data_IF_153304792657
#
_entry.id   IF_153304792657
#
_cell.length_a   1.000
_cell.length_b   1.000
_cell.length_c   1.000
_cell.angle_alpha   90.00
_cell.angle_beta   90.00
_cell.angle_gamma   90.00
#
_symmetry.space_group_name_H-M   'P 1'
#
loop_
_entity.id
_entity.type
_entity.pdbx_description
1 polymer ?
#
# COMPACT_ATOMS: atom_id res chain seq x y z
N UNK A 1 18.82 4.65 -35.45
CA UNK A 1 18.57 3.08 -35.40
C UNK A 1 19.07 2.90 -33.70
N UNK A 2 19.35 2.66 -32.78
CA UNK A 2 19.67 2.06 -31.73
C UNK A 2 18.52 2.05 -30.84
N UNK A 3 17.23 2.21 -31.12
CA UNK A 3 16.06 2.20 -30.62
C UNK A 3 15.71 1.16 -30.56
N UNK A 4 15.43 0.44 -31.36
CA UNK A 4 14.90 -0.81 -31.94
C UNK A 4 15.80 -1.97 -31.10
N UNK A 5 16.64 -2.20 -31.50
CA UNK A 5 17.49 -2.88 -30.64
C UNK A 5 17.61 -3.03 -29.00
N UNK A 6 17.49 -2.14 -28.22
CA UNK A 6 17.06 -2.14 -26.89
C UNK A 6 16.10 -2.05 -26.39
N UNK A 7 14.84 -1.95 -27.36
CA UNK A 7 13.45 -2.22 -27.13
C UNK A 7 13.19 -4.00 -26.91
N UNK A 8 13.58 -4.42 -28.08
CA UNK A 8 13.88 -5.99 -28.01
C UNK A 8 14.36 -7.08 -26.78
N UNK A 9 15.83 -6.44 -26.74
CA UNK A 9 16.42 -7.04 -26.38
C UNK A 9 16.40 -6.61 -24.63
N UNK A 10 15.99 -5.53 -24.20
CA UNK A 10 15.54 -5.04 -22.89
C UNK A 10 14.26 -5.51 -22.11
N UNK A 11 13.13 -5.62 -23.37
CA UNK A 11 11.69 -5.99 -23.01
C UNK A 11 11.79 -7.24 -22.26
N UNK A 12 12.21 -8.23 -22.82
CA UNK A 12 12.51 -9.61 -22.64
C UNK A 12 12.66 -9.49 -21.00
N UNK A 13 13.84 -8.84 -20.40
CA UNK A 13 14.02 -8.62 -19.41
C UNK A 13 13.71 -7.95 -18.23
N UNK A 14 12.96 -6.78 -18.54
CA UNK A 14 12.32 -5.76 -17.72
C UNK A 14 11.41 -6.66 -17.48
N UNK A 15 10.00 -6.98 -18.51
CA UNK A 15 9.19 -8.11 -17.99
C UNK A 15 9.52 -9.75 -17.04
N UNK A 16 10.40 -9.85 -17.25
CA UNK A 16 10.60 -10.85 -16.43
C UNK A 16 11.79 -10.80 -14.75
N UNK A 17 11.95 -9.14 -15.17
CA UNK A 17 12.40 -8.67 -13.79
C UNK A 17 10.86 -8.08 -13.29
N UNK A 18 10.15 -7.43 -13.72
CA UNK A 18 8.57 -6.84 -13.33
C UNK A 18 8.07 -8.41 -12.72
N UNK A 19 8.15 -9.52 -13.23
CA UNK A 19 7.24 -10.60 -13.13
C UNK A 19 8.03 -10.89 -11.40
N UNK A 20 9.27 -11.38 -11.44
CA UNK A 20 9.73 -11.92 -10.46
C UNK A 20 9.38 -10.76 -9.07
N UNK A 21 9.98 -9.73 -9.43
CA UNK A 21 9.59 -8.49 -8.15
C UNK A 21 8.11 -8.70 -7.75
N UNK A 22 6.95 -8.31 -8.62
CA UNK A 22 5.30 -8.70 -8.46
C UNK A 22 5.19 -9.88 -7.85
N UNK A 23 5.60 -11.14 -8.32
CA UNK A 23 5.38 -12.66 -7.49
C UNK A 23 5.54 -12.51 -6.40
N UNK A 24 7.12 -12.40 -6.17
CA UNK A 24 7.64 -12.53 -4.72
C UNK A 24 7.25 -11.20 -4.05
N UNK A 25 6.87 -10.27 -4.33
CA UNK A 25 6.40 -8.91 -3.45
C UNK A 25 4.95 -8.99 -3.36
N UNK A 26 4.27 -10.12 -3.82
CA UNK A 26 2.96 -10.22 -3.60
C UNK A 26 2.85 -11.39 -2.65
N UNK A 27 3.57 -12.89 -2.90
CA UNK A 27 3.59 -13.39 -1.85
C UNK A 27 3.92 -13.32 -0.65
N UNK A 28 5.11 -12.30 -0.74
CA UNK A 28 5.59 -12.19 1.15
C UNK A 28 4.76 -11.06 1.42
N UNK A 29 3.97 -10.29 1.00
CA UNK A 29 2.84 -9.31 1.20
C UNK A 29 1.45 -9.58 2.02
N UNK A 30 1.17 -10.80 0.79
CA UNK A 30 -0.20 -11.64 1.44
C UNK A 30 0.38 -12.24 2.28
N UNK A 31 1.46 -13.17 2.94
CA UNK A 31 1.77 -14.08 4.00
C UNK A 31 1.59 -13.21 5.38
N UNK A 32 2.20 -12.09 5.10
CA UNK A 32 2.26 -10.76 6.10
C UNK A 32 0.84 -10.19 6.46
N UNK A 33 -0.48 -10.33 5.65
CA UNK A 33 -1.46 -9.61 5.65
C UNK A 33 -2.34 -11.51 6.08
N UNK A 34 -2.29 -12.52 5.84
CA UNK A 34 -2.85 -13.72 6.29
C UNK A 34 -2.30 -13.71 7.81
N UNK A 35 -0.92 -13.88 8.21
CA UNK A 35 -0.33 -13.88 9.28
C UNK A 35 -1.41 -12.45 10.43
N UNK A 36 -1.61 -11.73 9.97
CA UNK A 36 -2.27 -10.65 10.67
C UNK A 36 -3.70 -11.15 11.08
N UNK A 37 -4.26 -11.17 9.26
CA UNK A 37 -5.89 -12.24 9.95
C UNK A 37 -5.78 -12.92 10.74
N UNK A 38 -5.33 -14.11 10.97
CA UNK A 38 -4.40 -15.16 11.67
C UNK A 38 -4.85 -15.33 13.33
N UNK A 39 -3.67 -14.10 13.67
CA UNK A 39 -3.24 -14.23 14.62
C UNK A 39 -3.91 -12.92 15.45
N UNK A 40 -4.45 -13.16 16.21
CA UNK A 40 -5.27 -11.73 17.45
C UNK A 40 -4.66 -11.11 17.89
N UNK A 41 -3.56 -11.91 18.54
CA UNK A 41 -2.34 -11.20 19.62
C UNK A 41 -1.32 -10.43 18.71
N UNK A 42 -1.44 -10.66 17.04
CA UNK A 42 -0.59 -9.43 16.56
C UNK A 42 -1.67 -8.31 16.30
N UNK A 43 -2.58 -7.96 16.91
CA UNK A 43 -3.53 -6.77 16.57
C UNK A 43 -2.65 -5.80 17.62
N UNK A 44 -1.58 -5.38 17.30
CA UNK A 44 -1.00 -3.87 17.88
C UNK A 44 -0.51 -2.81 17.04
N UNK A 45 -0.71 -1.77 17.22
CA UNK A 45 -0.30 -0.61 16.14
C UNK A 45 0.72 -0.80 15.08
N UNK A 46 1.73 -1.17 15.59
CA UNK A 46 3.36 -1.48 14.25
C UNK A 46 2.95 -2.74 13.94
N UNK A 47 1.94 -3.67 14.02
CA UNK A 47 1.39 -4.50 13.35
C UNK A 47 0.36 -4.31 11.76
N UNK A 48 -0.72 -3.42 12.62
CA UNK A 48 -1.70 -2.68 11.70
C UNK A 48 -0.70 -1.52 10.91
N UNK A 49 0.22 -1.16 11.05
CA UNK A 49 1.17 -0.41 9.99
C UNK A 49 1.88 -1.39 9.71
N UNK A 50 1.89 -2.42 9.37
CA UNK A 50 2.92 -3.72 8.72
C UNK A 50 1.66 -3.82 7.67
N UNK A 51 0.17 -4.60 8.28
CA UNK A 51 -0.73 -4.70 7.38
C UNK A 51 -1.29 -3.84 6.39
N UNK A 52 -1.24 -2.45 6.79
CA UNK A 52 -1.65 -1.60 5.72
C UNK A 52 -0.14 -1.40 4.42
N UNK A 53 0.61 -1.40 5.31
CA UNK A 53 1.74 -1.74 3.99
C UNK A 53 1.26 -2.96 2.87
N UNK A 54 1.63 -4.00 3.45
CA UNK A 54 1.23 -4.89 2.55
C UNK A 54 0.08 -5.18 1.52
N UNK A 55 -1.55 -4.74 2.41
CA UNK A 55 -2.27 -4.15 1.13
C UNK A 55 -2.19 -3.13 -0.08
N UNK A 56 -1.05 -1.98 0.72
CA UNK A 56 -0.76 -1.26 -0.56
C UNK A 56 -0.04 -1.88 -1.47
N UNK A 57 1.11 -2.47 -1.07
CA UNK A 57 1.81 -3.26 -2.03
C UNK A 57 1.26 -4.29 -2.67
N UNK A 58 0.13 -5.19 -2.18
CA UNK A 58 -0.48 -5.86 -2.98
C UNK A 58 -1.19 -5.37 -3.85
N UNK A 59 -1.71 -3.68 -3.63
CA UNK A 59 -2.71 -2.92 -4.46
C UNK A 59 -1.73 -2.67 -5.98
N UNK A 60 -0.73 -2.21 -5.58
CA UNK A 60 0.38 -1.84 -6.31
C UNK A 60 0.82 -2.98 -7.54
N UNK A 61 1.45 -4.30 -7.01
CA UNK A 61 1.33 -5.30 -7.12
C UNK A 61 0.24 -5.85 -8.48
N UNK A 62 -0.95 -5.75 -8.63
CA UNK A 62 -2.33 -5.84 -9.04
C UNK A 62 -2.59 -4.63 -9.90
N UNK A 63 -2.74 -3.98 -9.42
CA UNK A 63 -3.27 -2.30 -10.12
C UNK A 63 -1.79 -1.44 -10.66
N UNK A 64 -0.58 -0.93 -10.34
CA UNK A 64 0.45 -0.10 -11.05
C UNK A 64 1.32 -0.70 -11.65
N UNK A 65 1.34 -2.17 -11.24
CA UNK A 65 2.45 -3.08 -11.97
C UNK A 65 2.36 -3.28 -13.62
N UNK A 66 0.70 -3.92 -13.80
CA UNK A 66 0.26 -3.76 -15.30
C UNK A 66 0.62 -2.75 -15.99
N UNK A 67 -0.10 -1.11 -15.44
CA UNK A 67 -0.28 0.08 -15.66
C UNK A 67 1.36 0.64 -15.85
N UNK A 68 2.44 0.35 -14.91
CA UNK A 68 3.63 0.96 -15.21
C UNK A 68 3.66 -0.28 -16.35
N UNK A 69 3.62 -1.12 -16.73
CA UNK A 69 4.42 -2.26 -17.98
C UNK A 69 3.73 -1.44 -19.29
N UNK A 70 2.46 -1.36 -19.28
CA UNK A 70 1.91 -0.65 -20.09
C UNK A 70 2.48 0.95 -20.91
N UNK A 71 2.35 1.88 -19.77
CA UNK A 71 3.30 3.05 -19.49
C UNK A 71 4.18 2.89 -20.36
N UNK A 72 5.65 1.87 -19.98
CA UNK A 72 6.76 1.71 -20.14
C UNK A 72 6.71 1.05 -21.62
N UNK A 73 5.54 0.61 -22.50
CA UNK A 73 5.91 -0.17 -23.74
C UNK A 73 5.01 1.10 -24.60
N UNK A 74 4.38 1.93 -23.97
CA UNK A 74 3.58 2.74 -24.64
C UNK A 74 3.95 4.31 -24.73
N UNK A 75 4.50 4.38 -23.72
CA UNK A 75 4.90 5.95 -23.11
C UNK A 75 4.01 6.74 -23.67
N UNK A 76 2.39 5.95 -22.85
CA UNK A 76 1.46 7.01 -22.81
C UNK A 76 0.18 6.36 -21.25
N UNK A 77 -0.12 7.19 -20.62
CA UNK A 77 -0.75 7.40 -19.66
C UNK A 77 -2.47 7.01 -20.25
N UNK A 78 -3.32 5.72 -20.19
CA UNK A 78 -4.25 5.54 -20.56
C UNK A 78 -5.32 5.42 -19.75
N UNK A 79 -5.27 5.45 -18.33
CA UNK A 79 -6.52 5.94 -17.16
C UNK A 79 -7.06 7.52 -16.59
N UNK A 80 -6.04 7.96 -17.54
CA UNK A 80 -6.72 9.53 -17.42
C UNK A 80 -5.90 10.11 -16.38
N UNK A 81 -5.31 11.44 -16.00
CA UNK A 81 -4.75 12.32 -14.82
C UNK A 81 -5.62 11.83 -13.42
N UNK A 82 -6.73 11.24 -13.49
CA UNK A 82 -7.62 11.40 -12.07
C UNK A 82 -7.07 9.77 -11.55
N UNK A 83 -6.91 9.06 -12.36
CA UNK A 83 -6.32 7.76 -11.84
C UNK A 83 -4.58 7.95 -10.98
N UNK A 84 -3.75 8.19 -12.08
CA UNK A 84 -2.70 8.67 -11.73
C UNK A 84 -2.35 9.76 -9.85
N UNK A 85 -3.29 10.69 -10.24
CA UNK A 85 -2.89 11.27 -9.05
C UNK A 85 -3.82 10.73 -7.94
N UNK A 86 -4.42 10.00 -7.64
CA UNK A 86 -5.07 8.97 -6.95
C UNK A 86 -4.25 8.24 -6.56
N UNK A 87 -3.78 7.50 -7.22
CA UNK A 87 -2.60 6.25 -6.88
C UNK A 87 -1.61 7.10 -5.97
N UNK A 88 -0.96 8.42 -6.28
CA UNK A 88 0.22 8.33 -5.84
C UNK A 88 -0.17 9.44 -4.72
N UNK A 89 -1.56 10.08 -4.42
CA UNK A 89 -2.45 10.59 -3.19
C UNK A 89 -2.28 9.12 -2.17
N UNK A 90 -3.11 7.81 -2.46
CA UNK A 90 -2.93 6.78 -2.10
C UNK A 90 -1.76 6.51 -1.06
N UNK A 91 -1.03 6.59 -2.08
CA UNK A 91 0.34 5.99 -1.01
C UNK A 91 1.21 7.06 -0.76
N UNK A 92 1.21 8.22 -0.84
CA UNK A 92 1.10 9.30 0.31
C UNK A 92 0.90 9.32 1.92
N UNK A 93 -0.37 9.45 1.39
CA UNK A 93 -1.23 9.33 3.16
C UNK A 93 -0.85 7.40 3.14
N UNK A 94 -0.38 6.57 2.68
CA UNK A 94 -0.50 5.56 3.60
C UNK A 94 1.03 5.94 4.22
N UNK A 95 2.12 6.42 3.81
CA UNK A 95 2.95 6.69 4.28
C UNK A 95 2.76 7.67 5.78
N UNK A 96 2.12 8.74 5.20
CA UNK A 96 1.99 9.82 6.25
C UNK A 96 1.10 9.39 7.48
N UNK A 97 0.57 8.57 7.52
CA UNK A 97 -0.38 7.85 8.79
C UNK A 97 0.82 6.90 9.34
N UNK A 98 1.26 6.17 8.52
CA UNK A 98 2.31 5.30 9.12
C UNK A 98 3.49 5.99 10.03
N UNK A 99 4.08 7.20 9.37
CA UNK A 99 5.06 7.70 10.11
C UNK A 99 4.25 8.50 11.29
N UNK A 100 2.99 9.17 11.65
CA UNK A 100 2.51 9.64 12.49
C UNK A 100 1.99 8.29 13.48
N UNK A 101 1.88 7.06 12.98
CA UNK A 101 1.64 6.00 14.00
C UNK A 101 2.98 5.76 15.10
N UNK A 102 3.74 6.02 13.92
CA UNK A 102 4.86 5.43 14.75
C UNK A 102 5.97 6.49 15.85
N UNK A 103 5.73 8.07 15.18
CA UNK A 103 6.04 9.11 16.39
C UNK A 103 4.60 8.87 17.45
N UNK A 104 3.59 8.55 17.21
CA UNK A 104 3.00 8.07 18.82
C UNK A 104 2.99 7.52 19.27
N UNK A 105 3.67 6.17 18.80
CA UNK A 105 4.31 4.92 19.65
C UNK A 105 5.62 5.33 20.46
N UNK A 106 6.23 6.29 19.67
CA UNK A 106 7.91 6.57 20.05
C UNK A 106 7.61 7.09 21.61
N UNK A 107 6.42 8.63 21.27
CA UNK A 107 5.98 9.34 22.01
C UNK A 107 5.16 8.69 23.50
N UNK A 108 4.30 7.93 23.16
CA UNK A 108 4.01 6.84 24.32
C UNK A 108 5.40 6.35 25.39
N UNK A 109 6.18 6.05 24.43
CA UNK A 109 7.18 5.01 25.18
C UNK A 109 7.82 6.33 25.96
N UNK A 110 8.63 7.24 25.28
CA UNK A 110 8.97 7.91 25.69
C UNK A 110 8.85 9.00 27.29
N UNK A 111 7.18 9.28 26.70
CA UNK A 111 6.38 9.86 28.39
C UNK A 111 6.42 8.77 29.19
N UNK A 112 6.23 7.05 28.79
CA UNK A 112 5.93 6.08 30.04
C UNK A 112 7.36 6.12 30.64
N UNK A 113 8.42 6.15 30.46
CA UNK A 113 9.66 6.20 30.74
C UNK A 113 9.71 7.49 32.04
N UNK A 114 9.73 8.54 31.21
CA UNK A 114 9.85 10.06 31.86
C UNK A 114 9.15 10.54 32.84
N UNK A 115 7.60 9.66 32.69
CA UNK A 115 6.51 10.25 33.76
C UNK A 115 5.92 8.77 33.89
N UNK A 116 5.70 7.87 35.23
CA UNK A 116 4.89 7.07 35.47
C UNK A 116 3.44 7.00 35.83
N UNK A 117 3.05 8.05 35.15
CA UNK A 117 1.65 8.32 35.61
C UNK A 117 0.83 7.66 34.66
N UNK A 118 -0.35 6.95 35.11
CA UNK A 118 -1.59 6.41 34.56
C UNK A 118 -2.08 6.98 33.37
N UNK A 119 -0.99 6.89 32.03
CA UNK A 119 -2.14 7.18 30.56
C UNK A 119 -2.83 6.37 30.43
N UNK A 120 -4.06 6.94 30.28
CA UNK A 120 -5.19 5.73 30.11
C UNK A 120 -5.31 5.83 28.60
N UNK A 121 -5.24 3.90 28.07
CA UNK A 121 -5.00 4.00 26.67
C UNK A 121 -6.26 4.55 25.95
N UNK A 122 -6.44 5.48 26.00
CA UNK A 122 -7.53 6.65 25.37
C UNK A 122 -7.28 7.37 24.04
N UNK A 123 -5.79 7.12 24.06
CA UNK A 123 -5.28 7.97 22.44
C UNK A 123 -4.96 7.03 21.48
N UNK A 124 -4.93 5.38 21.75
CA UNK A 124 -5.05 4.29 20.74
C UNK A 124 -6.22 4.35 20.09
N UNK A 125 -7.53 4.29 20.61
CA UNK A 125 -8.61 4.04 19.61
C UNK A 125 -8.90 4.98 19.04
N UNK A 126 -8.46 6.47 18.64
CA UNK A 126 -9.14 7.04 17.70
C UNK A 126 -8.15 6.24 15.85
N UNK A 127 -7.20 6.35 16.79
CA UNK A 127 -6.08 5.65 15.76
C UNK A 127 -6.74 4.67 15.16
N UNK A 128 -6.77 3.22 15.81
CA UNK A 128 -7.54 2.46 15.43
C UNK A 128 -8.92 2.31 14.66
N UNK A 129 -10.06 3.34 14.92
CA UNK A 129 -10.88 3.63 14.00
C UNK A 129 -10.53 4.61 12.57
N UNK A 130 -9.64 5.69 12.88
CA UNK A 130 -8.81 6.03 11.76
C UNK A 130 -8.46 5.24 10.53
N UNK A 131 -7.71 4.18 10.95
CA UNK A 131 -6.73 3.60 9.94
C UNK A 131 -7.81 2.78 8.91
N UNK A 132 -9.46 2.27 10.15
CA UNK A 132 -10.25 1.01 9.89
C UNK A 132 -10.78 1.29 8.67
N UNK A 133 -11.07 2.82 9.21
CA UNK A 133 -11.96 3.54 7.87
C UNK A 133 -11.06 4.18 6.94
N UNK A 134 -9.51 4.29 7.04
CA UNK A 134 -8.87 4.56 5.85
C UNK A 134 -9.07 3.52 5.06
N UNK A 135 -8.75 2.12 5.48
CA UNK A 135 -8.41 1.06 5.07
C UNK A 135 -10.11 0.21 4.44
N UNK A 136 -10.64 0.64 4.60
CA UNK A 136 -12.68 0.44 3.86
C UNK A 136 -12.19 1.48 3.49
N UNK A 137 -12.26 2.88 3.14
CA UNK A 137 -12.20 4.08 2.42
C UNK A 137 -11.40 3.66 1.27
N UNK A 138 -10.31 2.76 1.39
CA UNK A 138 -9.77 2.71 0.20
C UNK A 138 -9.98 1.38 -0.44
N UNK A 139 -10.44 0.61 0.02
CA UNK A 139 -11.49 -0.57 -0.38
C UNK A 139 -12.40 -0.36 -0.80
N UNK A 140 -12.95 0.69 -0.34
CA UNK A 140 -14.87 1.14 -1.03
C UNK A 140 -13.91 2.08 -2.09
N UNK A 141 -13.10 3.15 -1.97
CA UNK A 141 -12.82 3.67 -3.50
C UNK A 141 -12.37 3.37 -4.57
N UNK A 142 -11.72 1.79 -4.12
CA UNK A 142 -11.17 0.69 -5.34
C UNK A 142 -12.27 0.40 -6.22
N UNK A 143 -13.25 -0.50 -5.07
CA UNK A 143 -14.79 -1.00 -5.30
C UNK A 143 -15.48 -0.20 -6.34
N UNK A 144 -15.53 0.72 -5.66
CA UNK A 144 -16.24 2.09 -6.02
C UNK A 144 -16.05 2.59 -7.94
N UNK A 145 -14.94 2.49 -8.20
CA UNK A 145 -14.26 2.60 -9.50
C UNK A 145 -14.01 1.56 -10.52
N UNK A 146 -14.04 0.39 -9.39
CA UNK A 146 -13.69 -0.94 -10.44
C UNK A 146 -15.37 -1.06 -10.52
N UNK A 147 -16.08 -0.87 -10.25
CA UNK A 147 -17.72 -1.15 -10.77
C UNK A 147 -18.47 -0.04 -11.69
N UNK A 148 -17.52 0.94 -12.36
CA UNK A 148 -18.37 1.43 -13.41
C UNK A 148 -17.62 1.05 -15.20
N UNK A 149 -17.14 0.14 -15.24
CA UNK A 149 -16.80 -1.06 -16.24
C UNK A 149 -17.15 -1.96 -16.71
N UNK A 150 -18.10 -2.21 -15.71
CA UNK A 150 -19.10 -3.34 -15.86
C UNK A 150 -20.37 -3.09 -16.99
N UNK A 151 -20.52 -1.86 -17.24
CA UNK A 151 -22.00 -1.65 -17.74
C UNK A 151 -21.17 -0.29 -19.28
N UNK A 152 -20.85 -0.74 -20.16
CA UNK A 152 -21.13 -0.52 -21.29
C UNK A 152 -19.95 -1.21 -22.64
#
# INVERSE_FOLDING_TARGET
MNNFYWRHRGAGYVLLLYGLVCTFGALANLLVLVAFLRTSHLRNLRNYFIANLAVSDLLMCIVTAPVTLYLTLNLFWPFGNFACQTLASVQAVNMFVSCLTLVLIAMDRVLLTLCPVKWSVRWSVPIHTFARRLVLCRLLFVLFRCLPTCSH
#
